data_IF_694018692878
#
_entry.id   IF_694018692878
#
_cell.length_a   1.000
_cell.length_b   1.000
_cell.length_c   1.000
_cell.angle_alpha   90.00
_cell.angle_beta   90.00
_cell.angle_gamma   90.00
#
_symmetry.space_group_name_H-M   'P 1'
#
loop_
_entity.id
_entity.type
_entity.pdbx_description
1 polymer ?
#
# COMPACT_ATOMS: atom_id res chain seq x y z
N UNK A 1 73.45 22.76 -12.13
CA UNK A 1 72.35 22.61 -11.51
C UNK A 1 70.80 22.24 -11.79
N UNK A 2 70.77 21.26 -10.84
CA UNK A 2 69.47 20.29 -11.13
C UNK A 2 68.47 20.51 -11.19
N UNK A 3 67.26 20.77 -12.47
CA UNK A 3 66.27 20.51 -12.97
C UNK A 3 65.24 19.12 -11.85
N UNK A 4 64.23 19.36 -11.13
CA UNK A 4 63.73 18.49 -10.93
C UNK A 4 62.30 18.62 -10.64
N UNK A 5 61.41 17.97 -12.06
CA UNK A 5 60.22 18.23 -12.10
C UNK A 5 59.24 17.38 -11.02
N UNK A 6 58.53 18.45 -10.10
CA UNK A 6 57.44 17.87 -9.82
C UNK A 6 56.16 16.81 -10.14
N UNK A 7 56.20 16.07 -9.81
CA UNK A 7 54.44 15.54 -10.61
C UNK A 7 53.49 15.28 -9.85
N UNK A 8 52.16 16.24 -10.17
CA UNK A 8 51.57 16.31 -8.91
C UNK A 8 50.27 15.09 -9.51
N UNK A 9 50.47 14.33 -8.65
CA UNK A 9 49.67 13.12 -8.66
C UNK A 9 47.95 13.32 -7.99
N UNK A 10 46.87 13.26 -8.90
CA UNK A 10 45.73 13.47 -8.84
C UNK A 10 45.20 12.38 -8.17
N UNK A 11 44.77 12.32 -6.88
CA UNK A 11 44.05 11.03 -6.13
C UNK A 11 42.48 11.02 -6.26
N UNK A 12 41.83 10.74 -7.41
CA UNK A 12 40.66 10.41 -7.02
C UNK A 12 40.13 9.34 -6.34
N UNK A 13 39.75 9.66 -4.94
CA UNK A 13 38.99 8.73 -4.24
C UNK A 13 37.71 8.90 -4.40
N UNK A 14 37.07 7.74 -4.48
CA UNK A 14 35.58 7.55 -4.59
C UNK A 14 34.74 7.33 -3.38
N UNK A 15 34.50 7.97 -2.77
CA UNK A 15 33.44 7.75 -1.92
C UNK A 15 32.33 7.02 -2.07
N UNK A 16 32.14 6.00 -2.03
CA UNK A 16 30.60 5.31 -2.65
C UNK A 16 29.84 5.66 -1.62
N UNK A 17 28.83 6.48 -1.19
CA UNK A 17 28.25 6.55 -0.66
C UNK A 17 26.99 5.43 0.12
N UNK A 18 26.57 4.71 0.63
CA UNK A 18 26.37 3.34 0.47
C UNK A 18 24.70 3.84 0.05
N UNK A 19 24.22 3.36 -0.93
CA UNK A 19 23.15 3.67 -1.53
C UNK A 19 22.02 2.57 -0.65
N UNK A 20 20.76 2.88 0.68
CA UNK A 20 19.83 2.62 0.61
C UNK A 20 19.32 2.41 0.27
N UNK A 21 19.41 0.90 -0.54
CA UNK A 21 18.14 0.50 -1.40
C UNK A 21 16.56 0.41 -0.67
N UNK A 22 15.88 1.31 -0.52
CA UNK A 22 14.39 1.31 0.24
C UNK A 22 14.04 0.55 -1.60
N UNK A 23 13.47 -0.63 -1.88
CA UNK A 23 12.86 -1.63 -1.91
C UNK A 23 11.64 -0.93 -1.71
N UNK A 24 11.25 -0.77 -3.04
CA UNK A 24 9.39 -0.23 -3.21
C UNK A 24 9.00 -1.33 -3.53
N UNK A 25 8.32 -2.02 -2.56
CA UNK A 25 6.80 -3.00 -2.51
C UNK A 25 6.60 -2.51 -3.77
N UNK A 26 6.29 -2.64 -5.36
CA UNK A 26 5.82 -2.25 -6.03
C UNK A 26 4.14 -3.56 -6.02
N UNK A 27 3.36 -3.12 -4.63
CA UNK A 27 2.08 -4.05 -4.86
C UNK A 27 1.72 -3.48 -5.57
N UNK A 28 1.67 -3.86 -7.10
CA UNK A 28 1.05 -3.39 -8.11
C UNK A 28 -0.85 -3.67 -7.67
N UNK A 29 -1.09 -2.90 -7.24
CA UNK A 29 -2.70 -3.23 -6.51
C UNK A 29 -3.34 -3.30 -8.35
N UNK A 30 -4.07 -4.24 -8.56
CA UNK A 30 -4.63 -4.34 -9.93
C UNK A 30 -5.97 -3.78 -9.95
N UNK A 31 -6.43 -3.81 -8.96
CA UNK A 31 -7.77 -2.95 -8.76
C UNK A 31 -8.05 -1.75 -7.56
N UNK A 32 -8.97 -1.08 -8.80
CA UNK A 32 -9.91 0.43 -7.93
C UNK A 32 -10.57 0.62 -8.32
N UNK A 33 -11.54 0.63 -7.32
CA UNK A 33 -13.06 0.55 -7.36
C UNK A 33 -13.90 1.38 -5.94
N UNK A 34 -14.86 2.35 -5.97
CA UNK A 34 -15.55 2.87 -5.05
C UNK A 34 -16.66 1.96 -4.86
N UNK A 35 -16.93 2.03 -3.52
CA UNK A 35 -17.59 0.82 -2.88
C UNK A 35 -18.07 1.31 -1.55
N UNK A 36 -19.38 0.89 -1.35
CA UNK A 36 -20.36 1.33 -0.11
C UNK A 36 -19.88 0.00 0.82
N UNK A 37 -19.37 -0.11 1.80
CA UNK A 37 -19.14 -0.88 3.08
C UNK A 37 -20.46 -1.18 3.46
N UNK A 38 -20.62 -2.34 3.23
CA UNK A 38 -22.14 -3.28 3.79
C UNK A 38 -22.41 -3.96 5.13
N UNK A 39 -21.26 -4.48 5.60
CA UNK A 39 -21.13 -5.39 6.32
C UNK A 39 -19.44 -5.36 7.40
N UNK A 40 -19.36 -5.25 8.42
CA UNK A 40 -17.48 -5.27 9.23
C UNK A 40 -17.68 -6.54 10.08
N UNK A 41 -16.91 -7.55 10.11
CA UNK A 41 -17.27 -8.71 11.02
C UNK A 41 -16.26 -8.56 11.80
N UNK A 42 -15.90 -9.24 12.80
CA UNK A 42 -14.48 -9.80 13.63
C UNK A 42 -14.50 -10.72 13.43
N UNK A 43 -12.94 -11.34 12.49
CA UNK A 43 -12.84 -12.47 12.55
C UNK A 43 -11.71 -13.28 14.02
N UNK A 44 -12.44 -14.09 14.69
CA UNK A 44 -11.99 -14.91 15.59
C UNK A 44 -11.16 -16.09 15.14
N UNK A 45 -9.50 -15.12 15.26
CA UNK A 45 -8.35 -15.82 14.82
C UNK A 45 -7.46 -15.71 16.15
N UNK A 46 -7.08 -16.88 16.18
CA UNK A 46 -6.01 -16.46 17.62
C UNK A 46 -4.81 -16.16 16.78
N UNK A 47 -4.57 -15.41 16.51
CA UNK A 47 -3.63 -14.58 15.63
C UNK A 47 -3.12 -13.29 16.47
N UNK A 48 -1.46 -13.19 16.62
CA UNK A 48 -1.01 -11.73 16.92
C UNK A 48 -2.21 -10.25 16.70
N UNK A 49 -2.93 -10.43 15.76
CA UNK A 49 -2.90 -9.24 14.86
C UNK A 49 -4.28 -9.37 14.62
N UNK A 50 -5.98 -9.30 15.63
CA UNK A 50 -7.02 -9.21 15.15
C UNK A 50 -7.41 -8.96 13.98
N UNK A 51 -8.41 -9.19 13.56
CA UNK A 51 -8.90 -8.98 11.76
C UNK A 51 -10.31 -8.56 11.57
N UNK A 52 -10.39 -7.97 10.87
CA UNK A 52 -12.26 -8.09 10.57
C UNK A 52 -12.46 -7.83 9.06
N UNK A 53 -13.29 -8.49 8.95
CA UNK A 53 -14.06 -9.13 7.63
C UNK A 53 -14.61 -7.99 7.13
N UNK A 54 -14.57 -6.94 5.79
CA UNK A 54 -15.34 -6.29 5.64
C UNK A 54 -15.78 -6.34 4.10
N UNK A 55 -17.29 -6.56 4.37
CA UNK A 55 -18.10 -6.52 2.48
C UNK A 55 -18.21 -5.06 1.95
N UNK A 56 -18.09 -5.27 1.15
CA UNK A 56 -17.93 -4.12 -0.30
C UNK A 56 -18.90 -4.36 -1.23
N UNK A 57 -19.97 -3.36 -1.06
CA UNK A 57 -20.91 -2.99 -2.89
C UNK A 57 -20.45 -2.08 -3.46
N UNK A 58 -19.79 -2.74 -4.45
CA UNK A 58 -19.02 -2.04 -5.46
C UNK A 58 -20.20 -1.14 -6.31
N UNK A 59 -19.92 0.24 -6.00
CA UNK A 59 -20.70 1.49 -7.00
C UNK A 59 -20.25 1.29 -8.34
N UNK A 60 -18.54 1.69 -8.73
CA UNK A 60 -17.86 1.66 -9.37
C UNK A 60 -17.13 1.08 -9.62
N UNK A 61 -16.33 0.41 -10.56
CA UNK A 61 -14.93 -0.26 -10.93
C UNK A 61 -14.01 1.24 -11.74
N UNK A 62 -13.38 1.24 -11.03
CA UNK A 62 -11.84 2.19 -11.37
C UNK A 62 -10.71 1.54 -12.95
N UNK A 63 -10.32 0.61 -11.54
CA UNK A 63 -9.53 -0.20 -12.50
C UNK A 63 -9.58 -1.65 -12.29
N UNK A 64 -9.21 -2.70 -13.20
CA UNK A 64 -9.57 -4.10 -12.56
C UNK A 64 -10.53 -4.80 -13.21
N UNK A 65 -11.28 -5.76 -12.68
CA UNK A 65 -12.05 -6.48 -13.34
C UNK A 65 -13.64 -5.99 -13.12
N UNK A 66 -14.76 -6.18 -13.66
CA UNK A 66 -16.01 -5.24 -13.06
C UNK A 66 -16.37 -6.74 -12.12
N UNK A 67 -16.82 -6.32 -10.84
CA UNK A 67 -17.53 -7.05 -9.69
C UNK A 67 -18.58 -6.31 -8.91
N UNK A 68 -19.64 -6.99 -8.64
CA UNK A 68 -20.74 -6.27 -7.57
C UNK A 68 -20.01 -6.32 -6.61
N UNK A 69 -19.85 -7.32 -6.09
CA UNK A 69 -19.48 -6.95 -3.93
C UNK A 69 -17.90 -7.68 -4.37
N UNK A 70 -17.36 -7.13 -3.32
CA UNK A 70 -15.98 -7.76 -2.82
C UNK A 70 -15.96 -7.82 -1.20
N UNK A 71 -15.17 -9.04 -0.80
CA UNK A 71 -15.11 -8.99 0.75
C UNK A 71 -13.03 -9.06 0.69
N UNK A 72 -12.76 -8.67 1.46
CA UNK A 72 -11.29 -8.03 1.87
C UNK A 72 -11.18 -8.03 3.57
N UNK A 73 -10.29 -9.09 4.35
CA UNK A 73 -9.73 -8.96 5.22
C UNK A 73 -8.66 -7.71 5.54
N UNK A 74 -8.94 -7.35 7.12
CA UNK A 74 -7.87 -6.15 6.80
C UNK A 74 -7.87 -5.95 8.69
N UNK A 75 -6.60 -5.63 9.14
CA UNK A 75 -5.98 -5.81 10.32
C UNK A 75 -7.13 -4.98 11.42
N UNK A 76 -7.45 -5.21 12.55
CA UNK A 76 -8.69 -4.43 13.05
C UNK A 76 -8.40 -3.00 14.00
N UNK A 77 -6.98 -2.96 13.87
CA UNK A 77 -6.18 -2.00 14.27
C UNK A 77 -5.69 -1.44 13.87
N UNK A 78 -5.86 -1.61 12.26
CA UNK A 78 -5.44 -1.02 10.90
C UNK A 78 -5.51 0.56 10.77
N UNK A 79 -4.71 1.52 10.26
CA UNK A 79 -5.12 2.72 9.99
C UNK A 79 -6.13 3.23 9.17
N UNK A 80 -7.22 2.72 8.75
CA UNK A 80 -8.40 2.19 8.33
C UNK A 80 -9.58 2.21 8.84
N UNK A 81 -10.28 2.33 9.80
CA UNK A 81 -11.83 1.98 10.46
C UNK A 81 -12.66 2.08 9.73
N UNK A 82 -13.28 0.82 9.32
CA UNK A 82 -14.72 0.78 8.18
C UNK A 82 -15.49 1.10 8.97
N UNK A 83 -16.57 1.85 8.35
CA UNK A 83 -18.27 1.54 9.12
C UNK A 83 -19.08 1.63 8.22
N UNK A 84 -19.87 0.49 8.70
CA UNK A 84 -21.36 0.22 7.59
C UNK A 84 -21.91 1.73 7.05
N UNK A 85 -22.17 1.68 5.99
CA UNK A 85 -22.57 2.67 5.60
C UNK A 85 -21.85 3.91 4.42
N UNK A 86 -20.63 3.45 4.99
CA UNK A 86 -19.89 4.66 4.46
C UNK A 86 -19.24 4.48 3.08
N UNK A 87 -18.84 5.05 2.33
CA UNK A 87 -18.44 4.94 0.70
C UNK A 87 -16.58 5.25 0.91
N UNK A 88 -16.44 4.30 0.17
CA UNK A 88 -14.85 4.59 0.02
C UNK A 88 -14.14 4.56 -1.39
N UNK A 89 -13.24 5.45 -1.89
CA UNK A 89 -12.30 4.43 -3.08
C UNK A 89 -11.15 3.59 -2.35
N UNK A 90 -11.37 2.29 -2.97
CA UNK A 90 -10.71 1.18 -2.56
C UNK A 90 -9.32 0.69 -3.49
N UNK A 91 -8.52 0.13 -3.38
CA UNK A 91 -7.19 -0.21 -4.25
C UNK A 91 -6.99 -1.19 -3.33
N UNK A 92 -7.23 -2.76 -4.15
CA UNK A 92 -6.69 -3.96 -3.57
C UNK A 92 -6.03 -4.37 -4.73
N UNK A 93 -5.67 -5.76 -4.03
CA UNK A 93 -5.34 -6.91 -4.60
C UNK A 93 -5.60 -8.23 -4.14
N UNK A 94 -6.28 -8.42 -5.07
CA UNK A 94 -7.12 -9.67 -4.36
C UNK A 94 -7.99 -9.57 -3.05
N UNK A 95 -7.94 -10.35 -2.15
CA UNK A 95 -8.44 -10.24 -0.78
C UNK A 95 -7.51 -9.39 0.16
N UNK A 96 -6.20 -8.83 -0.34
CA UNK A 96 -6.03 -7.42 -0.01
C UNK A 96 -6.08 -6.61 0.16
N UNK A 97 -6.37 -5.42 1.27
CA UNK A 97 -6.58 -3.91 1.18
C UNK A 97 -5.15 -3.12 0.80
N UNK A 98 -4.62 -2.56 -0.16
CA UNK A 98 -3.47 -1.56 -0.50
C UNK A 98 -3.65 -0.27 0.53
N UNK A 99 -4.80 0.06 -0.10
CA UNK A 99 -5.12 1.57 0.48
C UNK A 99 -6.84 1.01 0.16
N UNK A 100 -7.18 2.09 1.25
CA UNK A 100 -8.67 3.27 1.46
C UNK A 100 -8.91 4.58 1.59
N UNK A 101 -9.51 5.24 1.15
CA UNK A 101 -10.07 6.63 1.29
C UNK A 101 -11.34 7.05 1.03
N UNK A 102 -11.98 7.61 2.43
CA UNK A 102 -12.78 7.87 2.57
C UNK A 102 -13.46 8.85 1.75
N UNK A 103 -14.79 8.31 0.36
CA UNK A 103 -15.08 8.72 -0.24
C UNK A 103 -16.23 9.73 -0.08
N UNK A 104 -16.87 9.49 0.79
CA UNK A 104 -18.24 9.88 1.03
C UNK A 104 -18.53 9.53 2.12
N UNK A 105 -19.56 10.52 3.35
CA UNK A 105 -20.49 10.11 4.65
C UNK A 105 -21.52 9.97 3.45
N UNK A 106 -22.62 9.02 4.46
CA UNK A 106 -24.05 8.86 3.96
C UNK A 106 -25.09 9.97 5.36
#
# INVERSE_FOLDING_TARGET
MKHFLAIVTLTFTMSSKGARATTSFNLSCPEKFIATVTNVEDVEASSAFPKVEVDFQIIQTLKGEKLFSKKIQVVKDGPVKFKSGEIYTVESNNVWLCSATLFSKI
#
